data_IF_207601113391
#
_entry.id   IF_207601113391
#
_cell.length_a   1.000
_cell.length_b   1.000
_cell.length_c   1.000
_cell.angle_alpha   90.00
_cell.angle_beta   90.00
_cell.angle_gamma   90.00
#
_symmetry.space_group_name_H-M   'P 1'
#
loop_
_entity.id
_entity.type
_entity.pdbx_description
1 polymer ?
#
# COMPACT_ATOMS: atom_id res chain seq x y z
N UNK A 1 -31.43 -11.00 18.79
CA UNK A 1 -30.06 -11.04 19.05
C UNK A 1 -29.42 -11.78 17.86
N UNK A 2 -29.07 -11.69 17.00
CA UNK A 2 -28.62 -12.32 15.63
C UNK A 2 -27.12 -12.00 15.45
N UNK A 3 -25.96 -12.66 16.18
CA UNK A 3 -24.32 -12.24 16.06
C UNK A 3 -23.72 -13.34 14.84
N UNK A 4 -23.94 -12.95 13.22
CA UNK A 4 -23.93 -13.02 11.82
C UNK A 4 -22.77 -12.69 11.70
N UNK A 5 -21.45 -12.42 12.13
CA UNK A 5 -20.45 -11.97 11.52
C UNK A 5 -18.94 -13.06 11.89
N UNK A 6 -19.62 -14.48 11.17
CA UNK A 6 -18.23 -15.14 11.36
C UNK A 6 -18.18 -15.95 9.83
N UNK A 7 -18.54 -15.32 8.31
CA UNK A 7 -18.27 -15.89 7.56
C UNK A 7 -16.84 -15.34 7.18
N UNK A 8 -16.28 -16.52 7.31
CA UNK A 8 -14.43 -16.78 7.49
C UNK A 8 -14.15 -16.89 5.67
N UNK A 9 -13.97 -15.93 4.93
CA UNK A 9 -13.69 -16.50 3.55
C UNK A 9 -12.63 -16.95 3.29
N UNK A 10 -12.55 -17.99 3.03
CA UNK A 10 -11.75 -18.96 2.82
C UNK A 10 -10.89 -18.01 1.77
N UNK A 11 -9.79 -17.48 1.60
CA UNK A 11 -8.91 -16.97 0.93
C UNK A 11 -8.80 -18.15 -0.55
N UNK A 12 -9.60 -17.24 -1.90
CA UNK A 12 -9.20 -18.15 -2.98
C UNK A 12 -7.62 -18.31 -3.17
N UNK A 13 -7.57 -19.19 -4.00
CA UNK A 13 -6.50 -19.95 -4.28
C UNK A 13 -5.37 -18.48 -4.86
N UNK A 14 -6.65 -17.83 -5.65
CA UNK A 14 -5.50 -16.92 -6.27
C UNK A 14 -5.53 -15.54 -5.14
N UNK A 15 -6.08 -15.38 -4.49
CA UNK A 15 -6.20 -14.74 -3.45
C UNK A 15 -4.85 -14.51 -2.83
N UNK A 16 -4.37 -15.99 -2.07
CA UNK A 16 -3.48 -16.63 -1.49
C UNK A 16 -2.00 -16.16 -2.29
N UNK A 17 -1.63 -16.83 -3.38
CA UNK A 17 -1.37 -16.67 -4.33
C UNK A 17 -0.68 -14.75 -4.36
N UNK A 18 -1.79 -14.27 -4.69
CA UNK A 18 -1.55 -12.75 -4.68
C UNK A 18 -1.03 -12.09 -3.45
N UNK A 19 -1.78 -12.29 -2.46
CA UNK A 19 -0.66 -12.25 -1.20
C UNK A 19 0.52 -12.41 -1.15
N UNK A 20 0.69 -13.55 -1.25
CA UNK A 20 2.25 -14.39 -1.24
C UNK A 20 3.19 -13.39 -2.32
N UNK A 21 3.09 -12.97 -3.66
CA UNK A 21 3.61 -12.33 -4.45
C UNK A 21 4.03 -10.81 -3.61
N UNK A 22 3.24 -10.60 -3.28
CA UNK A 22 3.06 -9.41 -2.87
C UNK A 22 4.04 -8.92 -1.66
N UNK A 23 3.80 -10.53 -0.28
CA UNK A 23 5.26 -10.85 0.29
C UNK A 23 6.14 -10.45 -0.27
N UNK A 24 6.37 -11.60 -1.21
CA UNK A 24 7.82 -11.61 -1.50
C UNK A 24 8.63 -10.34 -2.65
N UNK A 25 7.38 -9.54 -3.11
CA UNK A 25 7.85 -8.44 -3.69
C UNK A 25 8.20 -7.17 -2.44
N UNK A 26 7.88 -7.18 -1.33
CA UNK A 26 8.43 -6.04 -0.06
C UNK A 26 6.88 -5.56 -0.10
N UNK A 27 6.31 -5.92 -0.74
CA UNK A 27 4.33 -5.01 -0.78
C UNK A 27 3.49 -5.58 0.34
N UNK A 28 3.99 -5.95 1.08
CA UNK A 28 3.49 -6.16 2.37
C UNK A 28 4.16 -6.27 3.39
N UNK A 29 3.81 -5.49 4.67
CA UNK A 29 3.88 -5.20 5.90
C UNK A 29 3.07 -6.40 6.91
N UNK A 30 3.86 -6.71 7.84
CA UNK A 30 3.43 -6.97 9.27
C UNK A 30 2.75 -6.54 10.20
N UNK A 31 3.06 -5.16 10.17
CA UNK A 31 2.55 -4.20 11.14
C UNK A 31 0.80 -4.48 10.95
N UNK A 32 0.44 -4.99 12.45
CA UNK A 32 -0.81 -4.93 12.67
C UNK A 32 -1.84 -4.33 12.48
N UNK A 33 -1.37 -2.74 12.19
CA UNK A 33 -2.03 -1.80 12.24
C UNK A 33 -2.46 -1.49 10.91
N UNK A 34 -1.85 -2.09 9.66
CA UNK A 34 -1.38 -1.67 8.37
C UNK A 34 -2.16 -3.14 7.51
N UNK A 35 -1.89 -4.27 8.66
CA UNK A 35 -1.94 -5.83 7.75
C UNK A 35 -3.62 -5.56 7.28
N UNK A 36 -4.36 -5.55 7.85
CA UNK A 36 -5.95 -6.22 7.32
C UNK A 36 -5.77 -5.23 5.92
N UNK A 37 -5.11 -3.79 5.97
CA UNK A 37 -5.24 -2.76 4.59
C UNK A 37 -4.79 -3.14 3.55
N UNK A 38 -3.41 -3.87 4.04
CA UNK A 38 -2.66 -4.96 2.79
C UNK A 38 -3.41 -6.24 2.24
N UNK A 39 -4.38 -6.80 3.03
CA UNK A 39 -5.53 -7.69 2.88
C UNK A 39 -6.27 -7.42 1.83
N UNK A 40 -7.09 -6.26 2.27
CA UNK A 40 -8.20 -5.43 1.49
C UNK A 40 -7.37 -5.33 0.02
N UNK A 41 -6.46 -4.24 -0.02
CA UNK A 41 -5.80 -3.32 -1.20
C UNK A 41 -5.15 -5.31 -2.07
N UNK A 42 -4.78 -6.24 -1.67
CA UNK A 42 -4.30 -7.64 -2.13
C UNK A 42 -5.59 -8.39 -2.83
N UNK A 43 -6.71 -8.39 -2.30
CA UNK A 43 -8.11 -8.21 -2.54
C UNK A 43 -8.57 -7.73 -3.47
N UNK A 44 -8.52 -6.37 -3.74
CA UNK A 44 -8.76 -5.64 -5.03
C UNK A 44 -7.70 -5.57 -5.87
N UNK A 45 -6.58 -5.82 -5.75
CA UNK A 45 -5.71 -6.27 -6.81
C UNK A 45 -6.13 -7.48 -7.59
N UNK A 46 -6.08 -8.52 -6.99
CA UNK A 46 -6.47 -9.40 -7.28
C UNK A 46 -7.89 -9.60 -8.26
N UNK A 47 -8.92 -8.77 -7.72
CA UNK A 47 -10.51 -8.75 -8.81
C UNK A 47 -10.13 -7.37 -9.52
N UNK A 48 -8.91 -6.45 -9.50
CA UNK A 48 -8.58 -5.77 -10.76
C UNK A 48 -7.99 -6.68 -12.11
N UNK A 49 -7.03 -7.53 -11.80
CA UNK A 49 -6.42 -8.71 -12.77
C UNK A 49 -7.59 -9.47 -13.44
N UNK A 50 -8.38 -9.94 -12.45
CA UNK A 50 -10.13 -10.76 -12.95
C UNK A 50 -11.05 -9.63 -13.62
N UNK A 51 -10.95 -8.66 -13.47
CA UNK A 51 -12.05 -7.67 -13.95
C UNK A 51 -11.73 -7.32 -15.01
N UNK A 52 -10.51 -7.10 -15.34
CA UNK A 52 -9.26 -6.58 -16.48
C UNK A 52 -10.19 -7.92 -17.56
N UNK A 53 -9.89 -8.66 -17.44
CA UNK A 53 -9.52 -10.17 -18.35
C UNK A 53 -11.21 -10.31 -18.69
N UNK A 54 -11.88 -10.55 -17.43
CA UNK A 54 -13.67 -10.14 -17.81
C UNK A 54 -14.37 -9.43 -18.58
N UNK A 55 -13.33 -8.11 -18.71
CA UNK A 55 -13.91 -7.21 -19.34
C UNK A 55 -13.52 -6.88 -21.09
N UNK A 56 -12.08 -7.47 -21.07
CA UNK A 56 -11.46 -8.07 -22.52
C UNK A 56 -12.63 -8.93 -22.90
N UNK A 57 -12.76 -10.51 -22.39
CA UNK A 57 -13.52 -11.22 -23.35
C UNK A 57 -14.96 -10.51 -23.47
N UNK A 58 -15.75 -10.16 -22.35
CA UNK A 58 -17.06 -9.44 -22.58
C UNK A 58 -16.70 -8.78 -23.84
N UNK A 59 -15.90 -7.80 -24.16
CA UNK A 59 -16.14 -6.78 -25.56
C UNK A 59 -16.03 -7.82 -26.76
N UNK A 60 -14.66 -8.82 -26.40
CA UNK A 60 -14.68 -9.70 -27.77
C UNK A 60 -15.73 -10.41 -28.44
N UNK A 61 -16.45 -10.92 -27.22
CA UNK A 61 -17.56 -11.12 -27.27
C UNK A 61 -19.22 -10.80 -28.01
N UNK A 62 -18.95 -9.15 -27.70
CA UNK A 62 -20.04 -8.48 -27.69
C UNK A 62 -21.11 -8.02 -26.95
N UNK A 63 -20.93 -9.21 -25.40
CA UNK A 63 -21.74 -8.70 -24.50
C UNK A 63 -21.57 -7.76 -23.64
N UNK A 64 -20.54 -6.83 -24.17
CA UNK A 64 -20.09 -5.85 -22.95
C UNK A 64 -19.77 -4.68 -24.06
N UNK A 65 -20.52 -3.70 -24.04
CA UNK A 65 -19.60 -1.99 -24.78
C UNK A 65 -18.04 -2.00 -24.47
N UNK A 66 -17.65 -1.55 -25.14
CA UNK A 66 -16.21 -1.04 -25.27
C UNK A 66 -15.78 0.23 -24.09
N UNK A 67 -16.54 1.04 -23.86
CA UNK A 67 -16.76 2.50 -23.27
C UNK A 67 -17.07 1.46 -21.77
N UNK A 68 -17.85 1.06 -21.41
CA UNK A 68 -18.41 0.48 -20.30
C UNK A 68 -17.48 -0.18 -19.77
N UNK A 69 -16.65 -1.55 -20.51
CA UNK A 69 -15.88 -2.18 -20.01
C UNK A 69 -14.58 -1.72 -19.73
N UNK A 70 -13.98 -0.53 -20.30
CA UNK A 70 -12.93 0.72 -19.93
C UNK A 70 -13.34 1.87 -18.59
N UNK A 71 -14.55 2.09 -18.54
CA UNK A 71 -15.40 2.76 -17.41
C UNK A 71 -14.93 1.50 -16.11
N UNK A 72 -15.23 0.51 -15.97
CA UNK A 72 -15.33 -0.10 -15.24
C UNK A 72 -13.80 -0.52 -14.49
N UNK A 73 -13.15 -1.14 -15.36
CA UNK A 73 -11.58 -1.23 -15.60
C UNK A 73 -10.98 0.05 -14.72
N UNK A 74 -11.56 1.03 -15.11
CA UNK A 74 -10.36 2.38 -14.77
C UNK A 74 -10.86 2.91 -13.27
N UNK A 75 -12.27 2.57 -12.90
CA UNK A 75 -12.92 2.84 -11.37
C UNK A 75 -12.19 1.47 -10.52
N UNK A 76 -12.51 0.24 -11.14
CA UNK A 76 -11.55 -0.63 -9.90
C UNK A 76 -10.16 -0.24 -9.75
N UNK A 77 -8.87 0.52 -10.91
CA UNK A 77 -7.97 0.97 -10.63
C UNK A 77 -8.16 2.50 -9.55
N UNK A 78 -9.09 2.92 -9.70
CA UNK A 78 -9.35 4.09 -8.78
C UNK A 78 -9.47 3.85 -7.42
N UNK A 79 -9.75 2.80 -7.51
CA UNK A 79 -10.56 2.34 -5.93
C UNK A 79 -9.09 1.45 -5.34
N UNK A 80 -8.30 0.97 -6.42
CA UNK A 80 -6.92 0.15 -5.89
C UNK A 80 -6.46 1.31 -5.25
N UNK A 81 -5.81 2.73 -6.08
CA UNK A 81 -4.99 3.74 -5.72
C UNK A 81 -5.60 4.21 -4.18
N UNK A 82 -7.13 4.60 -4.17
CA UNK A 82 -7.36 4.99 -2.83
C UNK A 82 -6.85 3.82 -2.02
N UNK A 83 -7.11 2.89 -2.08
CA UNK A 83 -6.68 1.17 -1.09
C UNK A 83 -5.34 2.04 -0.26
N UNK A 84 -4.26 1.92 -1.68
CA UNK A 84 -3.07 2.34 -1.59
C UNK A 84 -2.64 3.63 -0.39
N UNK A 85 -3.37 4.47 -0.84
CA UNK A 85 -3.50 5.52 -0.44
C UNK A 85 -3.42 5.53 1.51
N UNK A 86 -4.72 4.83 1.59
CA UNK A 86 -4.97 4.63 2.75
C UNK A 86 -3.97 3.73 3.72
N UNK A 87 -3.19 2.96 3.00
CA UNK A 87 -2.41 2.57 3.71
C UNK A 87 -1.07 3.49 4.00
N UNK A 88 -0.83 3.92 2.73
CA UNK A 88 0.20 5.27 3.23
C UNK A 88 0.11 6.26 4.33
N UNK A 89 -1.39 6.89 4.39
CA UNK A 89 -1.78 8.00 5.16
C UNK A 89 -1.52 7.03 6.77
N UNK A 90 -1.44 5.83 6.66
CA UNK A 90 -1.02 5.36 8.52
C UNK A 90 0.29 5.06 8.71
N UNK A 91 0.87 4.54 7.54
CA UNK A 91 2.50 4.87 7.57
C UNK A 91 2.61 6.23 8.30
N UNK A 92 2.65 7.58 7.09
CA UNK A 92 3.06 8.60 7.21
C UNK A 92 2.43 9.26 8.58
N UNK A 93 1.22 8.69 9.18
CA UNK A 93 0.79 8.73 10.52
C UNK A 93 1.52 8.21 11.35
N UNK A 94 2.21 7.16 11.53
CA UNK A 94 3.32 6.46 12.35
C UNK A 94 4.58 7.10 11.95
N UNK A 95 4.77 7.45 11.40
CA UNK A 95 6.10 8.22 11.19
C UNK A 95 6.61 9.05 11.75
N UNK A 96 5.01 10.27 11.94
CA UNK A 96 5.18 11.76 11.83
C UNK A 96 5.22 10.99 13.65
N UNK A 97 4.24 10.07 13.86
CA UNK A 97 4.17 9.88 15.43
C UNK A 97 5.62 9.57 16.43
N UNK A 98 6.28 8.93 15.96
CA UNK A 98 7.69 8.68 16.07
C UNK A 98 8.66 9.92 15.85
N UNK A 99 8.36 10.48 14.84
CA UNK A 99 9.29 11.84 14.80
C UNK A 99 9.08 12.66 15.95
N UNK A 100 7.45 13.17 16.14
CA UNK A 100 7.62 13.62 17.96
C UNK A 100 7.96 13.44 18.95
N UNK A 101 7.96 11.94 18.99
CA UNK A 101 8.27 11.42 20.11
C UNK A 101 9.99 11.47 20.24
N UNK A 102 10.86 11.57 18.98
CA UNK A 102 12.31 11.73 18.89
C UNK A 102 12.29 12.92 19.39
N UNK A 103 11.75 14.31 18.87
CA UNK A 103 12.20 16.04 19.17
C UNK A 103 11.93 16.14 20.79
N UNK A 104 10.39 15.47 21.58
CA UNK A 104 10.57 15.45 22.67
C UNK A 104 11.37 14.75 23.54
N UNK A 105 12.22 13.90 23.07
CA UNK A 105 13.53 13.04 23.68
C UNK A 105 14.70 13.75 23.69
N UNK A 106 14.71 14.38 22.26
CA UNK A 106 16.26 15.40 22.33
C UNK A 106 15.67 16.72 22.76
N UNK A 107 14.49 17.01 23.01
CA UNK A 107 14.40 18.56 23.72
C UNK A 107 14.32 18.39 25.38
N UNK A 108 13.80 16.52 25.75
CA UNK A 108 14.18 16.82 27.31
C UNK A 108 15.88 16.73 27.93
N UNK A 109 16.60 16.27 26.88
CA UNK A 109 17.66 16.18 27.18
C UNK A 109 18.67 17.42 26.91
N UNK A 110 17.98 18.20 25.85
CA UNK A 110 18.43 19.51 25.49
C UNK A 110 18.03 20.80 26.91
N UNK A 111 16.44 20.55 27.81
CA UNK A 111 16.66 20.94 28.54
C UNK A 111 17.03 20.69 30.37
N UNK A 112 17.42 19.22 30.18
CA UNK A 112 18.31 18.99 31.37
C UNK A 112 19.84 19.37 31.05
N UNK A 113 20.09 19.30 29.83
CA UNK A 113 21.64 20.20 29.91
C UNK A 113 21.82 21.12 30.18
N UNK A 114 20.59 22.03 30.16
CA UNK A 114 20.57 23.44 30.43
C UNK A 114 20.55 23.47 32.68
N UNK A 115 19.86 22.41 33.04
CA UNK A 115 19.62 22.47 34.40
C UNK A 115 20.84 21.52 35.69
N UNK A 116 21.48 20.76 34.75
CA UNK A 116 22.20 19.51 35.89
C UNK A 116 23.59 19.60 35.30
N UNK A 117 24.53 20.18 36.00
CA UNK A 117 26.18 20.05 35.94
C UNK A 117 26.15 19.01 37.42
N UNK A 118 25.32 18.33 37.94
CA UNK A 118 25.90 17.70 39.20
C UNK A 118 24.80 15.80 39.31
N UNK A 119 24.94 15.02 38.88
CA UNK A 119 25.44 13.84 39.60
C UNK A 119 24.00 13.19 38.62
N UNK A 120 24.46 12.36 37.32
CA UNK A 120 23.37 11.43 37.59
C UNK A 120 24.06 10.35 36.01
N UNK A 121 25.00 9.71 36.33
CA UNK A 121 26.06 9.16 34.85
C UNK A 121 25.40 8.10 34.54
N UNK A 122 24.10 7.53 34.69
CA UNK A 122 23.82 5.46 34.08
C UNK A 122 22.44 6.51 33.76
N UNK A 123 21.37 7.27 34.13
CA UNK A 123 20.11 7.67 33.20
C UNK A 123 20.54 8.77 32.02
N UNK A 124 21.78 9.22 31.81
CA UNK A 124 22.19 9.53 30.87
C UNK A 124 22.53 8.85 29.90
N UNK A 125 22.97 7.75 30.11
CA UNK A 125 23.47 7.08 29.08
C UNK A 125 22.26 6.26 28.26
N UNK A 126 21.31 5.94 28.69
CA UNK A 126 20.02 5.35 28.52
C UNK A 126 19.23 6.35 27.52
N UNK A 127 19.11 7.74 28.35
CA UNK A 127 18.11 8.65 27.07
C UNK A 127 19.38 8.54 25.92
N UNK A 128 20.14 9.01 25.85
CA UNK A 128 21.03 8.93 24.52
C UNK A 128 21.10 8.06 23.97
N UNK A 129 21.18 6.65 23.97
CA UNK A 129 21.06 5.36 23.48
C UNK A 129 19.29 5.57 22.92
N UNK A 130 18.26 5.36 23.76
CA UNK A 130 17.28 5.17 23.31
C UNK A 130 17.13 6.48 21.76
N UNK A 131 17.01 7.89 22.44
CA UNK A 131 17.19 8.83 21.17
C UNK A 131 17.78 8.34 19.54
N UNK A 132 19.24 7.86 20.31
CA UNK A 132 19.64 7.30 18.99
C UNK A 132 19.27 6.06 18.38
N UNK A 133 18.39 5.28 18.96
CA UNK A 133 17.67 4.20 18.47
C UNK A 133 16.42 4.43 17.83
N UNK A 134 16.00 5.21 18.26
CA UNK A 134 14.64 5.77 17.92
C UNK A 134 14.72 7.18 16.39
N UNK A 135 16.26 7.38 16.63
CA UNK A 135 16.49 8.62 15.51
C UNK A 135 16.88 7.36 13.88
N UNK A 136 17.43 6.08 14.31
CA UNK A 136 17.79 5.08 13.78
C UNK A 136 16.83 4.36 13.04
N UNK A 137 15.55 4.07 13.83
CA UNK A 137 14.53 3.54 13.44
C UNK A 137 13.61 4.31 12.80
N UNK A 138 13.61 5.93 13.22
CA UNK A 138 12.87 6.64 12.02
C UNK A 138 13.28 6.96 10.62
N UNK A 139 14.63 6.73 10.43
CA UNK A 139 15.69 6.89 9.17
C UNK A 139 14.95 5.92 8.54
N UNK A 140 15.05 4.06 9.29
CA UNK A 140 14.90 3.27 8.39
C UNK A 140 13.19 3.09 8.13
N UNK A 141 12.73 3.58 8.59
CA UNK A 141 10.90 3.94 8.05
C UNK A 141 10.53 4.50 7.32
N UNK A 142 11.46 5.41 7.02
CA UNK A 142 11.53 6.86 6.31
C UNK A 142 12.00 6.12 4.65
N UNK A 143 13.22 5.36 4.96
CA UNK A 143 13.53 4.76 3.77
C UNK A 143 12.63 3.67 2.89
N UNK A 144 12.18 2.58 4.19
CA UNK A 144 11.52 1.35 3.54
C UNK A 144 9.84 2.32 3.25
N UNK A 145 9.55 3.20 3.78
CA UNK A 145 8.38 3.73 3.15
C UNK A 145 8.39 4.33 1.67
N UNK A 146 9.81 5.28 1.29
CA UNK A 146 9.79 5.92 0.39
C UNK A 146 10.21 4.96 -1.09
N UNK A 147 11.05 4.06 -0.24
CA UNK A 147 10.94 2.18 -1.54
C UNK A 147 9.52 2.09 -2.19
N UNK A 148 9.25 1.72 -1.05
CA UNK A 148 7.77 1.16 -1.16
C UNK A 148 6.83 1.93 -2.37
N UNK A 149 6.64 3.09 -1.49
CA UNK A 149 6.03 4.11 -2.37
C UNK A 149 6.33 4.17 -3.78
N UNK A 150 7.47 4.25 -4.09
CA UNK A 150 8.04 4.44 -5.75
C UNK A 150 8.11 2.95 -6.30
N UNK A 151 8.30 2.09 -5.57
CA UNK A 151 7.71 0.70 -6.91
C UNK A 151 6.44 0.69 -7.03
N UNK A 152 5.54 0.56 -5.84
CA UNK A 152 4.01 1.12 -6.53
C UNK A 152 3.22 2.07 -7.61
N UNK A 153 4.23 3.10 -6.94
CA UNK A 153 4.18 4.24 -8.16
C UNK A 153 4.41 3.73 -9.57
N UNK A 154 5.33 2.53 -9.71
CA UNK A 154 5.97 2.26 -11.28
C UNK A 154 4.96 1.09 -10.74
N UNK A 155 4.48 0.15 -10.66
CA UNK A 155 3.43 -0.95 -10.51
C UNK A 155 2.28 -0.55 -11.13
N UNK A 156 1.67 0.53 -10.47
CA UNK A 156 0.75 1.17 -11.24
C UNK A 156 0.26 1.93 -12.21
N UNK A 157 1.57 3.00 -12.91
CA UNK A 157 1.63 3.39 -14.12
C UNK A 157 2.05 1.93 -15.22
N UNK A 158 2.61 0.88 -14.47
CA UNK A 158 2.99 -0.24 -15.75
C UNK A 158 1.17 -1.07 -16.30
N UNK A 159 0.45 -0.97 -15.27
CA UNK A 159 -0.81 -1.74 -14.96
C UNK A 159 -2.03 -0.37 -15.69
N UNK A 160 -1.47 0.65 -15.57
CA UNK A 160 -2.67 1.96 -16.74
C UNK A 160 -2.31 1.94 -17.81
N UNK A 161 -0.44 2.03 -17.53
CA UNK A 161 0.21 1.92 -19.39
C UNK A 161 -0.56 0.70 -20.42
N UNK A 162 -0.31 -0.74 -19.51
CA UNK A 162 -0.90 -2.25 -20.31
C UNK A 162 -1.92 -1.72 -20.65
N UNK A 163 -3.30 -1.03 -19.84
CA UNK A 163 -4.28 -1.59 -20.22
C UNK A 163 -4.95 -0.43 -20.89
N UNK A 164 -4.18 0.65 -21.13
CA UNK A 164 -4.23 1.50 -22.20
C UNK A 164 -4.32 1.45 -23.67
N UNK A 165 -3.05 0.30 -23.56
CA UNK A 165 -2.33 -0.14 -24.56
C UNK A 165 -3.08 -1.44 -25.47
N UNK A 166 -3.62 -2.27 -24.60
CA UNK A 166 -4.90 -3.16 -24.53
C UNK A 166 -6.02 -2.46 -25.03
N UNK A 167 -6.52 -1.53 -24.94
CA UNK A 167 -7.59 -0.95 -24.65
C UNK A 167 -7.64 -0.78 -26.31
N UNK A 168 -6.60 -0.32 -27.17
CA UNK A 168 -6.09 0.79 -27.99
C UNK A 168 -6.12 -0.78 -28.82
N UNK A 169 -5.29 -1.89 -29.08
CA UNK A 169 -5.15 -2.61 -29.68
C UNK A 169 -6.44 -3.24 -29.73
N UNK A 170 -7.46 -3.84 -28.73
CA UNK A 170 -8.59 -4.25 -29.27
C UNK A 170 -9.73 -3.28 -29.34
N UNK A 171 -9.59 -1.68 -30.25
CA UNK A 171 -9.96 -0.63 -30.93
C UNK A 171 -9.59 -0.79 -32.26
N UNK A 172 -8.58 -0.99 -32.50
CA UNK A 172 -7.81 -1.50 -33.85
C UNK A 172 -8.49 -2.96 -34.46
N UNK A 173 -8.39 -3.86 -33.66
CA UNK A 173 -9.14 -5.14 -33.93
C UNK A 173 -10.35 -5.16 -34.31
N UNK A 174 -11.00 -4.89 -33.62
CA UNK A 174 -12.87 -4.29 -33.59
C UNK A 174 -13.33 -3.49 -34.54
N UNK A 175 -12.22 -2.56 -35.29
CA UNK A 175 -12.28 -2.02 -36.55
C UNK A 175 -12.00 -3.11 -37.89
N UNK A 176 -11.27 -3.78 -37.82
CA UNK A 176 -10.32 -4.84 -38.74
C UNK A 176 -11.10 -5.59 -39.04
N UNK A 177 -12.09 -6.22 -37.82
CA UNK A 177 -13.29 -7.46 -38.19
C UNK A 177 -14.43 -6.84 -38.48
N UNK A 178 -14.11 -4.97 -39.05
CA UNK A 178 -15.83 -4.59 -39.83
C UNK A 178 -15.46 -4.90 -40.73
N UNK A 179 -14.23 -4.98 -42.01
CA UNK A 179 -13.92 -4.63 -42.76
C UNK A 179 -13.84 -6.32 -43.57
#
# INVERSE_FOLDING_TARGET
MSSGFDQQVVPSKTLARTIASLEKSGFYDRDPTVEPLYRVFASSYDSLKTGIWAALTGVQEGRILKEDAYQSVCQQMKGLIHSLVSIFQIKESKISELSTQLTNCEERENARGAEEERKQREEEGAAIHEATRLKERVAQLIQDFNEERIAWKNELNSLILNWRTVYSDLEQHLLDLRD
#
